data_IF_253534470807
#
_entry.id   IF_253534470807
#
_cell.length_a   1.000
_cell.length_b   1.000
_cell.length_c   1.000
_cell.angle_alpha   90.00
_cell.angle_beta   90.00
_cell.angle_gamma   90.00
#
_symmetry.space_group_name_H-M   'P 1'
#
loop_
_entity.id
_entity.type
_entity.pdbx_description
1 polymer ?
#
# COMPACT_ATOMS: atom_id res chain seq x y z
N UNK A 1 -38.27 -0.19 39.60
CA UNK A 1 -38.84 -0.21 41.10
C UNK A 1 -39.92 -1.57 41.16
N UNK A 2 -38.95 -2.10 41.70
CA UNK A 2 -39.42 -3.46 42.83
C UNK A 2 -37.41 -3.63 43.74
N UNK A 3 -38.29 -3.52 44.61
CA UNK A 3 -37.03 -3.55 45.78
C UNK A 3 -37.02 -5.13 45.93
N UNK A 4 -35.84 -5.40 46.29
CA UNK A 4 -35.11 -6.59 46.98
C UNK A 4 -33.42 -6.26 47.55
N UNK A 5 -33.70 -6.20 48.68
CA UNK A 5 -32.58 -5.87 49.69
C UNK A 5 -32.63 -6.90 51.05
N UNK A 6 -31.06 -7.32 51.49
CA UNK A 6 -30.39 -8.00 52.56
C UNK A 6 -29.74 -9.24 51.87
N UNK A 7 -28.52 -9.27 51.91
CA UNK A 7 -27.51 -8.45 53.35
C UNK A 7 -26.17 -8.18 53.14
N UNK A 8 -25.24 -7.76 53.49
CA UNK A 8 -23.72 -7.64 54.57
C UNK A 8 -23.65 -8.84 54.73
N UNK A 9 -22.17 -8.93 54.49
CA UNK A 9 -21.50 -9.57 55.87
C UNK A 9 -19.97 -9.13 55.46
N UNK A 10 -19.26 -8.45 56.23
CA UNK A 10 -17.95 -8.37 56.18
C UNK A 10 -16.76 -9.28 56.09
N UNK A 11 -15.36 -9.25 55.74
CA UNK A 11 -14.71 -8.69 56.05
C UNK A 11 -13.39 -9.38 55.39
N UNK A 12 -12.66 -8.36 55.70
CA UNK A 12 -11.37 -7.89 55.13
C UNK A 12 -10.04 -8.82 54.91
N UNK A 13 -9.06 -8.27 54.30
CA UNK A 13 -7.43 -8.19 54.43
C UNK A 13 -6.70 -9.53 54.07
N UNK A 14 -5.85 -9.12 53.33
CA UNK A 14 -4.02 -9.35 53.04
C UNK A 14 -3.52 -10.71 52.33
N UNK A 15 -2.72 -10.10 51.32
CA UNK A 15 -1.74 -10.71 51.12
C UNK A 15 -0.79 -12.08 50.21
N UNK A 16 0.30 -11.63 49.52
CA UNK A 16 0.98 -12.53 48.93
C UNK A 16 0.05 -13.55 47.65
N UNK A 17 0.58 -13.66 46.46
CA UNK A 17 1.89 -13.49 46.46
C UNK A 17 2.98 -14.67 46.00
N UNK A 18 2.41 -15.50 44.16
CA UNK A 18 3.90 -16.15 43.85
C UNK A 18 3.16 -16.38 42.71
N UNK A 19 4.58 -16.27 41.63
CA UNK A 19 4.57 -16.34 40.06
C UNK A 19 4.23 -17.73 40.03
N UNK A 20 3.69 -17.84 38.27
CA UNK A 20 3.62 -18.86 37.03
C UNK A 20 3.86 -18.31 36.26
N UNK A 21 5.37 -18.23 35.39
CA UNK A 21 5.60 -19.41 34.77
C UNK A 21 4.96 -19.33 33.27
N UNK A 22 5.65 -18.60 32.03
CA UNK A 22 5.31 -18.77 30.49
C UNK A 22 4.05 -19.96 30.04
N UNK A 23 3.57 -19.39 29.38
CA UNK A 23 3.42 -20.45 28.00
C UNK A 23 2.81 -19.63 26.79
N UNK A 24 4.53 -19.40 25.74
CA UNK A 24 4.05 -19.03 24.22
C UNK A 24 2.77 -20.09 23.52
N UNK A 25 1.90 -19.80 22.96
CA UNK A 25 1.51 -20.28 21.90
C UNK A 25 0.98 -20.06 20.67
N UNK A 26 2.24 -20.10 19.77
CA UNK A 26 1.79 -19.88 18.67
C UNK A 26 0.95 -20.72 17.68
N UNK A 27 -0.14 -20.59 17.12
CA UNK A 27 -1.03 -20.95 16.18
C UNK A 27 0.03 -20.54 15.36
N UNK A 28 0.25 -22.11 14.45
CA UNK A 28 0.56 -21.52 12.85
C UNK A 28 -0.87 -22.61 12.20
N UNK A 29 -1.33 -21.92 11.87
CA UNK A 29 -2.37 -22.60 10.83
C UNK A 29 -1.46 -22.61 9.41
N UNK A 30 -1.31 -24.37 9.15
CA UNK A 30 -1.18 -24.67 7.95
C UNK A 30 -1.86 -25.37 7.21
N UNK A 31 -2.12 -24.67 6.00
CA UNK A 31 -2.88 -25.12 5.25
C UNK A 31 -2.18 -26.36 4.19
N UNK A 32 -3.00 -27.57 4.59
CA UNK A 32 -2.80 -29.12 4.05
C UNK A 32 -3.70 -28.34 2.28
N UNK A 33 -2.73 -28.43 1.66
CA UNK A 33 -3.32 -28.79 0.07
C UNK A 33 -2.72 -29.93 -0.47
N UNK A 34 -3.76 -30.74 -0.48
CA UNK A 34 -3.21 -32.48 -0.90
C UNK A 34 -3.65 -32.93 -2.81
N UNK A 35 -2.78 -32.58 -3.11
CA UNK A 35 -3.05 -32.62 -4.85
C UNK A 35 -1.89 -34.08 -4.61
N UNK A 36 -2.28 -35.27 -5.02
CA UNK A 36 -1.44 -36.43 -5.50
C UNK A 36 -0.90 -36.38 -6.62
N UNK A 37 0.57 -36.43 -6.38
CA UNK A 37 1.91 -37.04 -7.28
C UNK A 37 2.28 -38.48 -7.51
N UNK A 38 1.80 -39.35 -8.26
CA UNK A 38 2.69 -40.58 -8.53
C UNK A 38 2.64 -40.73 -9.71
N UNK A 39 3.84 -40.69 -9.97
CA UNK A 39 4.38 -41.64 -11.53
C UNK A 39 5.58 -41.55 -11.81
N UNK A 40 6.52 -42.13 -11.11
CA UNK A 40 8.24 -42.45 -11.99
C UNK A 40 9.09 -43.10 -11.14
N UNK A 41 9.72 -44.27 -11.81
CA UNK A 41 10.45 -45.00 -11.51
C UNK A 41 10.26 -46.32 -10.89
N UNK A 42 10.67 -47.70 -11.56
CA UNK A 42 12.19 -47.95 -12.42
C UNK A 42 11.38 -49.64 -13.15
N UNK A 43 12.06 -49.73 -14.20
CA UNK A 43 12.58 -51.01 -14.47
C UNK A 43 13.90 -51.13 -15.65
N UNK A 44 14.46 -51.47 -15.03
CA UNK A 44 16.00 -51.55 -15.90
C UNK A 44 15.68 -53.08 -16.53
N UNK A 45 16.33 -52.78 -17.57
CA UNK A 45 16.65 -54.63 -18.50
C UNK A 45 17.73 -54.07 -19.53
N UNK A 46 18.33 -55.52 -19.15
CA UNK A 46 20.22 -55.33 -19.37
C UNK A 46 20.31 -55.92 -21.32
N UNK A 47 21.23 -55.45 -21.56
CA UNK A 47 21.57 -55.94 -22.63
C UNK A 47 21.97 -57.59 -22.94
N UNK A 48 21.58 -57.63 -23.90
CA UNK A 48 22.03 -59.13 -24.55
C UNK A 48 22.84 -59.22 -26.18
N UNK A 49 24.26 -59.40 -26.18
CA UNK A 49 24.16 -59.23 -27.79
C UNK A 49 24.44 -60.90 -27.98
N UNK A 50 24.02 -61.04 -29.31
CA UNK A 50 24.33 -62.32 -30.00
C UNK A 50 24.41 -62.17 -31.22
N UNK A 51 25.16 -62.88 -32.12
CA UNK A 51 25.83 -62.55 -33.44
C UNK A 51 25.14 -62.49 -34.72
N UNK A 52 25.44 -62.54 -35.51
CA UNK A 52 26.02 -62.72 -37.37
C UNK A 52 24.57 -63.51 -37.90
N UNK A 53 24.02 -62.77 -39.16
CA UNK A 53 23.41 -63.19 -40.08
C UNK A 53 23.50 -62.51 -41.25
N UNK A 54 24.28 -62.54 -42.45
CA UNK A 54 24.18 -61.71 -43.83
C UNK A 54 23.19 -61.94 -44.57
N UNK A 55 22.62 -60.75 -45.13
CA UNK A 55 21.84 -60.67 -46.65
C UNK A 55 22.03 -59.80 -47.61
N UNK A 56 22.60 -59.38 -48.18
CA UNK A 56 22.22 -58.22 -49.36
C UNK A 56 20.64 -57.77 -49.89
N UNK A 57 20.17 -57.12 -49.88
CA UNK A 57 19.56 -56.32 -51.32
C UNK A 57 19.43 -54.88 -51.07
N UNK A 58 19.78 -54.21 -52.28
CA UNK A 58 19.30 -52.79 -52.76
C UNK A 58 19.59 -51.91 -52.24
N UNK A 59 20.70 -50.71 -52.79
CA UNK A 59 20.38 -49.14 -53.55
C UNK A 59 19.60 -48.85 -53.71
N UNK A 60 18.70 -47.83 -53.24
CA UNK A 60 18.54 -46.74 -54.15
C UNK A 60 17.40 -46.09 -53.39
N UNK A 61 17.60 -44.66 -52.88
CA UNK A 61 17.10 -43.91 -52.62
C UNK A 61 17.20 -42.30 -51.62
N UNK A 62 17.71 -41.63 -52.89
CA UNK A 62 18.59 -40.47 -52.37
C UNK A 62 17.32 -39.89 -52.02
N UNK A 63 17.04 -39.22 -51.38
CA UNK A 63 15.79 -37.82 -51.06
C UNK A 63 16.44 -37.09 -50.48
N UNK A 64 15.65 -35.93 -51.28
CA UNK A 64 16.35 -34.33 -51.48
C UNK A 64 16.07 -33.98 -50.07
N UNK A 65 16.79 -33.20 -49.48
CA UNK A 65 16.93 -31.98 -48.43
C UNK A 65 15.96 -31.38 -48.20
N UNK A 66 14.85 -31.41 -47.82
CA UNK A 66 13.84 -30.67 -47.64
C UNK A 66 14.98 -29.51 -46.79
N UNK A 67 15.50 -28.46 -47.51
CA UNK A 67 15.43 -27.34 -46.44
C UNK A 67 14.58 -26.70 -46.50
N UNK A 68 13.74 -27.22 -45.24
CA UNK A 68 13.11 -26.12 -44.46
C UNK A 68 13.45 -25.16 -44.47
N UNK A 69 13.30 -24.12 -45.21
CA UNK A 69 13.43 -22.42 -44.63
C UNK A 69 12.67 -22.17 -43.58
N UNK A 70 12.81 -22.55 -42.35
CA UNK A 70 11.94 -22.28 -41.31
C UNK A 70 12.29 -20.41 -41.17
N UNK A 71 11.47 -20.23 -41.83
CA UNK A 71 10.68 -18.40 -41.98
C UNK A 71 10.16 -18.61 -40.59
N UNK A 72 11.58 -18.00 -39.93
CA UNK A 72 10.95 -17.56 -38.32
C UNK A 72 10.72 -15.86 -38.56
N UNK A 73 9.17 -16.62 -38.95
CA UNK A 73 8.53 -15.03 -38.60
C UNK A 73 8.23 -14.81 -37.05
N UNK A 74 9.15 -13.95 -37.17
CA UNK A 74 9.64 -13.20 -36.22
C UNK A 74 8.45 -13.24 -34.90
N UNK A 75 8.64 -13.27 -33.93
CA UNK A 75 7.98 -12.86 -32.59
C UNK A 75 6.92 -11.61 -32.90
N UNK A 76 5.98 -11.76 -32.96
CA UNK A 76 5.14 -10.10 -32.78
C UNK A 76 6.06 -9.37 -32.40
N UNK A 77 6.34 -8.17 -32.81
CA UNK A 77 7.37 -7.01 -31.97
C UNK A 77 6.47 -6.48 -30.94
N UNK A 78 6.24 -6.88 -30.16
CA UNK A 78 5.48 -6.21 -28.84
C UNK A 78 6.40 -4.97 -28.40
N UNK A 79 6.12 -3.96 -28.40
CA UNK A 79 6.73 -2.48 -28.06
C UNK A 79 6.20 -1.87 -26.89
N UNK A 80 6.94 -2.84 -25.72
CA UNK A 80 6.39 -3.22 -24.30
C UNK A 80 6.89 -1.42 -23.81
N UNK A 81 7.53 -1.03 -24.11
CA UNK A 81 8.28 0.38 -23.89
C UNK A 81 7.54 1.34 -24.06
N UNK A 82 6.55 1.36 -24.84
CA UNK A 82 5.66 1.96 -26.08
C UNK A 82 4.65 2.21 -24.98
N UNK A 83 4.18 1.52 -24.46
CA UNK A 83 3.25 1.51 -23.41
C UNK A 83 2.74 2.47 -22.40
N UNK A 84 4.01 2.81 -22.27
CA UNK A 84 3.62 4.30 -21.09
C UNK A 84 4.54 5.30 -22.11
N UNK A 85 4.00 6.39 -21.79
CA UNK A 85 4.58 7.82 -22.75
C UNK A 85 4.64 9.06 -21.33
N UNK A 86 5.94 9.57 -21.09
CA UNK A 86 6.91 8.79 -21.27
C UNK A 86 7.26 7.05 -21.13
N UNK A 87 8.28 6.72 -21.63
CA UNK A 87 8.56 5.41 -21.39
C UNK A 87 8.87 5.26 -19.49
N UNK A 88 9.07 4.19 -18.86
CA UNK A 88 8.98 3.69 -17.76
C UNK A 88 10.77 4.40 -16.70
N UNK A 89 10.95 4.74 -15.87
CA UNK A 89 12.23 5.04 -15.68
C UNK A 89 12.92 4.39 -14.85
N UNK A 90 14.03 3.50 -14.94
CA UNK A 90 14.59 2.39 -14.30
C UNK A 90 14.45 2.52 -11.97
N UNK A 91 14.20 1.41 -11.75
CA UNK A 91 13.56 1.65 -10.48
C UNK A 91 15.17 1.86 -9.57
N UNK A 92 14.76 3.24 -8.58
CA UNK A 92 16.27 4.17 -8.10
C UNK A 92 16.42 2.96 -6.99
N UNK A 93 17.93 2.72 -7.23
CA UNK A 93 18.30 2.09 -5.46
C UNK A 93 17.78 2.90 -4.20
N UNK A 94 17.20 2.11 -3.21
CA UNK A 94 17.17 2.75 -2.05
C UNK A 94 17.98 3.14 -1.14
N UNK A 95 17.90 4.12 -0.42
CA UNK A 95 19.27 3.90 0.80
C UNK A 95 18.91 3.27 1.60
N UNK A 96 17.92 2.53 2.03
CA UNK A 96 17.99 1.08 2.90
C UNK A 96 16.80 0.02 1.72
N UNK A 97 17.15 -1.01 2.50
CA UNK A 97 16.73 -2.01 1.51
C UNK A 97 15.62 -2.84 2.27
N UNK A 98 15.51 -2.48 3.61
CA UNK A 98 14.62 -3.51 4.45
C UNK A 98 14.88 -2.43 5.48
N UNK A 99 13.19 -2.66 5.94
CA UNK A 99 13.57 -1.77 7.00
C UNK A 99 11.95 -1.49 8.09
N UNK A 100 11.43 -1.57 8.93
CA UNK A 100 10.20 -1.43 9.64
C UNK A 100 9.34 -0.36 9.10
N UNK A 101 7.83 -0.41 8.41
CA UNK A 101 7.08 0.32 8.38
C UNK A 101 5.62 0.37 9.80
N UNK A 102 5.39 1.72 10.27
CA UNK A 102 4.10 1.48 11.20
C UNK A 102 2.84 2.48 10.40
N UNK A 103 1.64 1.64 10.35
CA UNK A 103 0.28 1.75 10.42
C UNK A 103 -0.18 2.53 11.50
N UNK A 104 -0.61 3.66 11.76
CA UNK A 104 -0.93 4.15 13.07
C UNK A 104 -2.72 4.36 12.95
N UNK A 105 -3.10 3.32 13.20
CA UNK A 105 -4.86 3.90 13.26
C UNK A 105 -5.34 4.75 14.66
N UNK A 106 -5.49 5.58 13.67
CA UNK A 106 -5.91 7.10 14.85
C UNK A 106 -7.35 6.31 15.59
N UNK A 107 -7.38 6.82 16.48
CA UNK A 107 -9.56 7.46 16.81
C UNK A 107 -9.15 9.02 17.18
N UNK A 108 -10.28 9.52 16.07
CA UNK A 108 -10.30 11.01 15.67
C UNK A 108 -11.62 11.60 17.11
N UNK A 109 -11.01 12.28 17.35
CA UNK A 109 -12.23 13.43 18.09
C UNK A 109 -12.22 14.66 17.66
N UNK A 110 -13.27 15.53 17.37
CA UNK A 110 -13.35 16.93 17.59
C UNK A 110 -12.42 17.65 18.09
N UNK A 111 -11.46 17.29 19.02
CA UNK A 111 -10.75 18.08 19.45
C UNK A 111 -9.33 18.13 19.19
N UNK A 112 -9.13 18.92 17.83
CA UNK A 112 -7.65 19.19 17.29
C UNK A 112 -6.55 18.74 18.24
N UNK A 113 -6.34 18.96 19.16
CA UNK A 113 -5.18 19.81 19.96
C UNK A 113 -5.16 18.14 21.02
N UNK A 114 -6.10 17.35 21.19
CA UNK A 114 -6.36 16.16 21.70
C UNK A 114 -5.64 15.35 20.49
N UNK A 115 -6.26 15.40 19.31
CA UNK A 115 -5.45 14.75 18.07
C UNK A 115 -4.28 15.01 17.69
N UNK A 116 -3.64 15.83 17.92
CA UNK A 116 -2.30 15.98 18.08
C UNK A 116 -1.18 16.10 18.51
N UNK A 117 -1.62 16.19 19.60
CA UNK A 117 -1.36 14.83 21.08
C UNK A 117 -1.01 13.75 21.03
N UNK A 118 -2.23 13.13 20.76
CA UNK A 118 -2.46 11.33 20.80
C UNK A 118 -1.59 10.92 19.60
N UNK A 119 -1.84 11.57 18.29
CA UNK A 119 -0.09 11.26 16.80
C UNK A 119 0.67 11.28 17.30
N UNK A 120 1.08 12.41 18.21
CA UNK A 120 2.40 12.74 18.31
C UNK A 120 3.17 11.48 19.91
N UNK A 121 2.26 11.00 20.48
CA UNK A 121 2.45 9.64 21.47
C UNK A 121 2.73 8.34 20.97
N UNK A 122 1.32 8.24 19.88
CA UNK A 122 1.39 7.30 18.41
C UNK A 122 2.94 6.78 17.57
N UNK A 123 3.00 7.88 16.95
CA UNK A 123 4.59 8.28 16.54
C UNK A 123 5.45 7.54 17.53
N UNK A 124 5.69 7.96 18.14
CA UNK A 124 6.65 8.03 19.22
C UNK A 124 6.83 6.68 19.64
N UNK A 125 5.73 5.73 20.10
CA UNK A 125 4.87 4.27 20.18
C UNK A 125 5.80 3.79 19.27
N UNK A 126 5.65 4.00 18.04
CA UNK A 126 5.89 3.18 16.62
C UNK A 126 7.40 3.42 16.02
N UNK A 127 7.83 4.49 16.68
CA UNK A 127 9.43 4.85 16.17
C UNK A 127 10.06 3.95 17.46
N UNK A 128 9.35 3.85 18.96
CA UNK A 128 10.38 2.97 19.82
C UNK A 128 10.55 1.84 19.34
N UNK A 129 9.66 1.31 18.48
CA UNK A 129 9.47 -0.65 18.22
C UNK A 129 10.18 -0.48 17.37
N UNK A 130 11.02 0.60 16.60
CA UNK A 130 11.68 0.93 15.60
C UNK A 130 11.51 0.93 14.43
N UNK A 131 10.08 1.37 13.77
CA UNK A 131 9.58 2.16 12.95
C UNK A 131 10.03 3.02 11.85
N UNK A 132 10.77 3.14 11.23
CA UNK A 132 11.58 3.86 9.91
C UNK A 132 10.74 4.77 9.14
N UNK A 133 10.02 4.54 9.14
CA UNK A 133 8.59 4.53 7.84
C UNK A 133 7.22 4.66 8.86
N UNK A 134 6.31 5.90 9.26
CA UNK A 134 5.24 5.97 9.98
C UNK A 134 4.29 6.58 9.01
N UNK A 135 3.70 5.56 9.22
CA UNK A 135 2.24 6.40 8.27
C UNK A 135 0.53 6.60 9.12
N UNK A 136 0.34 7.97 9.05
CA UNK A 136 -1.02 8.59 9.35
C UNK A 136 -2.07 8.24 8.71
N UNK A 137 -3.22 8.58 9.25
CA UNK A 137 -4.56 8.04 8.57
C UNK A 137 -5.29 9.24 7.84
N UNK A 138 -5.91 9.20 6.94
CA UNK A 138 -6.78 10.58 6.37
C UNK A 138 -7.45 11.20 7.25
N UNK A 139 -7.39 12.78 7.49
CA UNK A 139 -8.13 14.12 8.38
C UNK A 139 -8.08 13.09 9.51
N UNK A 140 -6.72 13.31 10.06
CA UNK A 140 -6.31 12.40 11.49
C UNK A 140 -6.21 13.99 12.29
N UNK A 141 -6.14 15.26 12.23
CA UNK A 141 -6.46 16.05 12.98
C UNK A 141 -8.07 16.31 13.33
N UNK A 142 -9.37 16.41 12.25
CA UNK A 142 -10.15 16.76 12.59
C UNK A 142 -11.23 16.07 12.48
N UNK A 143 -12.81 16.12 12.39
CA UNK A 143 -13.77 14.99 11.85
C UNK A 143 -13.95 15.23 11.04
N UNK A 144 -14.16 14.05 9.61
CA UNK A 144 -14.52 14.11 8.55
C UNK A 144 -15.57 14.77 7.74
N UNK A 145 -15.78 15.76 7.98
CA UNK A 145 -17.17 16.62 7.33
C UNK A 145 -17.45 17.50 7.08
N UNK A 146 -18.01 17.75 5.89
CA UNK A 146 -17.72 19.40 5.39
C UNK A 146 -17.97 20.62 5.67
N UNK A 147 -19.09 20.54 7.21
CA UNK A 147 -18.69 21.49 7.90
C UNK A 147 -17.77 21.85 8.90
N UNK A 148 -16.74 20.67 8.98
CA UNK A 148 -15.31 20.81 9.43
C UNK A 148 -14.45 21.30 9.07
N UNK A 149 -14.25 20.51 7.81
CA UNK A 149 -13.21 21.00 7.04
C UNK A 149 -12.97 22.52 7.06
N UNK A 150 -13.56 23.35 6.93
CA UNK A 150 -13.11 25.16 6.81
C UNK A 150 -12.85 25.97 8.04
N UNK A 151 -13.22 25.15 9.35
CA UNK A 151 -12.87 25.57 10.57
C UNK A 151 -11.76 24.65 11.34
N UNK A 152 -11.33 23.50 10.71
CA UNK A 152 -10.24 22.79 11.13
C UNK A 152 -9.17 23.07 9.96
N UNK A 153 -9.26 23.64 8.79
CA UNK A 153 -8.15 24.12 8.11
C UNK A 153 -6.71 24.74 8.59
N UNK A 154 -5.69 24.53 8.07
CA UNK A 154 -4.65 24.95 8.99
C UNK A 154 -3.59 25.41 7.61
N UNK A 155 -2.93 26.47 7.57
CA UNK A 155 -2.16 27.17 6.47
C UNK A 155 -0.69 26.89 6.55
N UNK A 156 -0.46 25.56 5.64
CA UNK A 156 0.30 25.19 5.78
C UNK A 156 2.00 25.57 4.90
N UNK A 157 1.55 26.65 4.22
CA UNK A 157 3.10 27.22 4.05
C UNK A 157 3.20 28.44 4.67
N UNK A 158 2.18 29.24 4.73
CA UNK A 158 2.19 30.15 5.68
C UNK A 158 3.14 29.84 7.49
N UNK A 159 3.84 28.50 7.40
CA UNK A 159 3.96 27.83 8.59
C UNK A 159 3.13 28.17 10.00
N UNK A 160 1.31 28.36 9.68
CA UNK A 160 0.43 28.37 10.29
C UNK A 160 -0.58 27.28 11.13
N UNK A 161 0.23 26.00 10.79
CA UNK A 161 -0.26 24.79 11.19
C UNK A 161 0.37 23.70 12.31
N UNK A 162 -0.27 23.90 13.22
CA UNK A 162 0.38 23.27 14.73
C UNK A 162 0.82 21.60 14.31
N UNK A 163 -0.10 20.98 13.38
CA UNK A 163 -0.19 19.91 13.06
C UNK A 163 0.67 19.23 12.44
N UNK A 164 1.34 20.12 11.13
CA UNK A 164 2.72 19.97 10.46
C UNK A 164 3.78 20.47 11.14
N UNK A 165 3.70 21.37 11.94
CA UNK A 165 4.84 21.91 12.71
C UNK A 165 5.38 20.54 14.16
N UNK A 166 3.97 19.88 14.49
CA UNK A 166 4.48 18.67 14.86
C UNK A 166 4.87 17.78 14.60
N UNK A 167 4.61 17.48 13.16
CA UNK A 167 5.20 16.23 12.32
C UNK A 167 6.54 16.80 12.00
N UNK A 168 7.33 17.51 11.66
CA UNK A 168 8.31 18.17 11.62
C UNK A 168 9.43 18.32 12.61
N UNK A 169 8.97 18.34 13.86
CA UNK A 169 9.75 18.23 15.31
C UNK A 169 9.77 17.07 15.38
N UNK A 170 8.96 16.28 15.07
CA UNK A 170 9.38 14.71 15.86
C UNK A 170 9.58 13.95 14.94
N UNK A 171 9.48 14.00 13.26
CA UNK A 171 9.95 13.41 12.65
C UNK A 171 11.74 13.47 12.50
N UNK A 172 13.00 15.09 12.82
CA UNK A 172 13.65 15.11 13.17
C UNK A 172 14.08 14.84 14.35
N UNK A 173 13.36 14.70 15.80
CA UNK A 173 14.06 14.23 16.79
C UNK A 173 14.15 12.56 16.56
N UNK A 174 13.53 11.92 16.50
CA UNK A 174 13.29 10.48 15.86
C UNK A 174 14.25 10.01 15.00
N UNK A 175 14.38 10.77 13.91
CA UNK A 175 15.25 10.54 12.79
C UNK A 175 14.23 9.58 11.96
N UNK A 176 12.75 9.57 11.91
CA UNK A 176 12.15 8.79 10.73
C UNK A 176 11.75 9.61 9.84
N UNK A 177 11.26 8.93 8.56
CA UNK A 177 10.11 9.33 7.98
C UNK A 177 8.35 9.25 7.96
N UNK A 178 8.12 10.30 7.76
CA UNK A 178 6.69 10.26 8.18
C UNK A 178 5.79 10.76 6.86
N UNK A 179 5.05 9.62 6.32
CA UNK A 179 3.86 10.67 5.67
C UNK A 179 2.34 10.49 6.74
N UNK A 180 2.56 11.93 6.33
CA UNK A 180 1.47 12.43 7.72
C UNK A 180 0.20 12.64 7.25
N UNK A 181 -0.50 11.55 7.09
CA UNK A 181 -1.79 10.97 6.73
C UNK A 181 -2.13 12.59 5.63
N UNK A 182 -3.42 12.60 5.92
CA UNK A 182 -4.03 13.75 5.44
C UNK A 182 -5.19 14.94 6.98
N UNK A 183 -4.81 16.54 6.30
CA UNK A 183 -5.10 17.38 7.15
C UNK A 183 -6.08 18.40 5.82
N UNK A 184 -6.90 18.70 6.95
CA UNK A 184 -7.76 20.10 5.95
C UNK A 184 -6.60 21.38 5.58
N UNK A 185 -6.35 21.28 4.58
CA UNK A 185 -5.29 22.82 3.81
C UNK A 185 -6.30 23.47 3.76
N UNK A 186 -5.46 24.76 3.99
CA UNK A 186 -6.14 26.31 3.52
C UNK A 186 -4.86 27.01 2.59
N UNK A 187 -5.57 27.35 1.61
CA UNK A 187 -4.50 27.88 0.21
C UNK A 187 -5.13 29.16 -0.11
N UNK A 188 -4.99 30.56 0.36
CA UNK A 188 -6.34 31.30 0.27
C UNK A 188 -7.30 31.44 0.37
N UNK A 189 -8.72 31.23 -0.46
CA UNK A 189 -9.47 30.80 -0.42
C UNK A 189 -10.34 29.40 -0.75
N UNK A 190 -9.62 28.85 -0.76
CA UNK A 190 -9.55 27.01 -1.50
C UNK A 190 -9.09 26.45 -0.22
N UNK A 191 -9.67 25.31 0.02
CA UNK A 191 -9.71 23.91 1.01
C UNK A 191 -9.14 22.90 0.27
N UNK A 192 -8.59 22.13 0.71
CA UNK A 192 -7.61 21.13 0.13
C UNK A 192 -7.47 19.45 1.08
N UNK A 193 -7.48 18.55 0.62
CA UNK A 193 -7.33 17.17 1.42
C UNK A 193 -5.92 16.84 1.49
N UNK A 194 -4.87 17.38 2.27
CA UNK A 194 -3.78 17.73 2.08
C UNK A 194 -2.45 16.59 2.99
N UNK A 195 -1.66 15.51 2.44
CA UNK A 195 -0.82 14.63 3.16
C UNK A 195 0.48 15.55 2.61
N UNK A 196 1.39 15.37 3.95
CA UNK A 196 2.47 16.33 4.24
C UNK A 196 3.46 14.96 4.25
N UNK A 197 4.46 14.91 3.68
CA UNK A 197 5.69 14.06 3.70
C UNK A 197 6.95 14.90 4.42
N UNK A 198 7.46 14.19 5.66
CA UNK A 198 8.64 14.78 6.55
C UNK A 198 9.67 13.90 6.10
N UNK A 199 10.70 14.45 5.97
CA UNK A 199 12.34 13.47 5.83
C UNK A 199 12.42 13.16 7.60
N UNK A 200 13.35 12.81 7.85
CA UNK A 200 14.56 12.56 8.69
C UNK A 200 15.05 13.79 9.52
N UNK A 201 15.13 14.95 8.83
CA UNK A 201 15.75 15.77 8.88
C UNK A 201 14.76 16.64 9.48
N UNK A 202 13.61 16.92 9.72
CA UNK A 202 12.14 17.41 9.69
C UNK A 202 11.87 18.32 8.52
N UNK A 203 12.83 17.88 7.34
CA UNK A 203 11.77 18.97 6.34
C UNK A 203 10.60 18.73 5.43
N UNK A 204 9.87 19.46 5.21
CA UNK A 204 8.81 19.13 4.23
C UNK A 204 9.25 18.84 3.44
N UNK A 205 9.23 17.47 2.44
CA UNK A 205 9.57 16.96 1.18
C UNK A 205 8.75 17.35 0.29
N UNK A 206 7.51 16.99 0.16
CA UNK A 206 6.67 17.56 -0.39
C UNK A 206 5.16 17.80 0.32
N UNK A 207 3.79 18.08 -0.17
CA UNK A 207 2.69 17.59 -0.39
C UNK A 207 1.73 17.50 -1.63
N UNK A 208 1.22 16.46 -0.87
CA UNK A 208 -0.13 15.49 -1.86
C UNK A 208 -1.74 16.03 -1.77
N UNK A 209 -1.69 16.97 -2.57
CA UNK A 209 -3.44 17.37 -2.26
C UNK A 209 -4.08 16.00 -2.95
N UNK A 210 -4.87 15.68 -2.07
CA UNK A 210 -6.35 14.62 -2.99
C UNK A 210 -6.92 15.16 -4.23
N UNK A 211 -6.51 14.26 -5.49
CA UNK A 211 -6.70 14.59 -6.84
C UNK A 211 -7.98 14.43 -7.27
N UNK A 212 -8.52 12.72 -6.46
CA UNK A 212 -10.18 12.30 -7.28
C UNK A 212 -10.59 12.57 -5.15
N UNK A 213 -11.53 13.65 -5.59
CA UNK A 213 -12.35 13.88 -4.68
C UNK A 213 -13.66 13.45 -4.42
N UNK A 214 -14.03 12.92 -2.89
CA UNK A 214 -15.00 11.15 -3.19
C UNK A 214 -16.16 11.99 -3.04
N UNK A 215 -16.65 12.21 -4.27
CA UNK A 215 -18.20 12.60 -4.80
C UNK A 215 -19.15 11.06 -4.77
N UNK A 216 -19.96 10.82 -4.14
CA UNK A 216 -20.59 9.42 -4.16
C UNK A 216 -22.31 9.66 -3.69
N UNK A 217 -22.86 8.84 -4.66
CA UNK A 217 -24.39 8.95 -4.30
C UNK A 217 -24.79 7.60 -4.77
N UNK A 218 -25.03 7.19 -3.04
CA UNK A 218 -25.15 5.21 -2.99
C UNK A 218 -26.55 5.58 -2.93
N UNK A 219 -28.01 5.19 -3.14
CA UNK A 219 -29.56 5.47 -3.34
C UNK A 219 -29.59 4.27 -2.00
N UNK A 220 -30.28 5.03 -0.64
CA UNK A 220 -30.79 4.34 0.67
C UNK A 220 -29.45 3.95 1.76
N UNK A 221 -27.97 4.37 0.87
CA UNK A 221 -26.93 4.13 1.91
C UNK A 221 -25.86 5.29 2.49
N UNK A 222 -25.56 5.95 1.48
CA UNK A 222 -24.48 6.80 2.08
C UNK A 222 -24.49 7.93 0.25
N UNK A 223 -24.66 9.11 0.67
CA UNK A 223 -24.28 10.21 -0.17
C UNK A 223 -23.54 11.03 0.61
N UNK A 224 -21.87 11.54 0.04
CA UNK A 224 -20.80 12.32 0.85
C UNK A 224 -20.51 13.12 -1.04
N UNK A 225 -20.11 14.35 -0.80
CA UNK A 225 -20.07 15.16 -1.78
C UNK A 225 -18.72 16.23 -1.14
N UNK A 226 -17.30 15.57 -1.14
CA UNK A 226 -16.01 15.84 -0.79
C UNK A 226 -16.02 17.80 -1.79
N UNK A 227 -16.71 17.43 -2.82
CA UNK A 227 -16.17 18.39 -3.72
C UNK A 227 -17.06 20.27 -3.88
N UNK A 228 -18.12 19.97 -2.60
CA UNK A 228 -18.84 21.05 -1.64
C UNK A 228 -17.88 22.06 -1.29
N UNK A 229 -16.58 21.43 -0.52
CA UNK A 229 -15.72 22.38 0.38
C UNK A 229 -14.39 22.01 -0.23
N UNK A 230 -13.85 20.78 -0.59
CA UNK A 230 -12.72 20.68 -0.79
C UNK A 230 -12.42 21.31 -2.44
N UNK A 231 -11.08 21.31 -3.03
CA UNK A 231 -10.83 21.11 -4.15
C UNK A 231 -10.01 20.57 -4.28
N UNK A 232 -9.72 20.20 -5.43
CA UNK A 232 -9.08 18.91 -6.15
C UNK A 232 -7.72 19.19 -6.18
N UNK A 233 -6.64 18.46 -6.19
CA UNK A 233 -5.15 18.75 -6.38
C UNK A 233 -4.94 18.20 -7.87
N UNK A 234 -3.74 18.67 -8.21
CA UNK A 234 -3.44 19.16 -10.07
C UNK A 234 -2.20 18.07 -10.20
N UNK A 235 -1.64 17.18 -9.48
CA UNK A 235 -0.43 16.76 -9.67
C UNK A 235 -0.49 15.35 -8.65
N UNK A 236 -0.19 14.31 -10.17
CA UNK A 236 0.85 13.41 -9.14
C UNK A 236 1.86 12.99 -8.09
N UNK A 237 1.97 12.75 -6.86
CA UNK A 237 2.78 12.85 -5.93
C UNK A 237 3.68 11.97 -5.48
N UNK A 238 4.88 11.90 -6.26
CA UNK A 238 6.33 11.31 -5.71
C UNK A 238 7.11 11.85 -5.54
N UNK A 239 8.02 10.70 -4.24
CA UNK A 239 8.90 11.90 -3.73
C UNK A 239 9.93 10.65 -3.33
N UNK A 240 11.08 10.98 -3.34
CA UNK A 240 12.48 10.56 -2.28
C UNK A 240 12.73 10.46 -0.97
N UNK A 241 12.58 9.50 -0.58
CA UNK A 241 13.14 9.29 0.77
C UNK A 241 13.97 8.70 2.25
N UNK A 242 14.15 9.20 2.80
CA UNK A 242 15.57 7.93 3.57
C UNK A 242 14.89 6.15 3.39
N UNK A 243 13.48 6.06 2.99
CA UNK A 243 13.23 4.73 3.33
C UNK A 243 12.48 4.29 1.34
N UNK A 244 13.10 4.98 0.54
CA UNK A 244 12.77 4.73 -0.96
C UNK A 244 12.22 6.10 -1.69
N UNK A 245 11.67 5.67 -2.64
CA UNK A 245 10.90 6.67 -3.73
C UNK A 245 8.85 6.29 -2.92
N UNK A 246 8.27 6.92 -3.06
CA UNK A 246 6.80 6.45 -2.38
C UNK A 246 6.15 7.52 -3.47
N UNK A 247 4.93 7.13 -4.19
CA UNK A 247 4.14 7.55 -4.21
C UNK A 247 2.84 7.60 -3.33
N UNK A 248 1.98 9.19 -3.60
CA UNK A 248 1.00 9.41 -2.21
C UNK A 248 0.03 9.55 -3.34
N UNK A 249 -1.32 9.00 -2.54
CA UNK A 249 -2.06 9.37 -2.40
C UNK A 249 -3.20 9.11 -1.52
N UNK A 250 -4.64 9.93 -1.71
CA UNK A 250 -5.24 9.13 -0.16
C UNK A 250 -7.10 9.50 -0.65
N UNK A 251 -6.99 8.09 -0.26
CA UNK A 251 -8.49 7.22 0.23
C UNK A 251 -8.72 7.10 -1.32
N UNK A 252 -9.76 8.05 -1.81
CA UNK A 252 -10.46 7.90 -3.43
C UNK A 252 -9.58 7.73 -4.31
N UNK A 253 -8.08 8.06 -4.27
CA UNK A 253 -7.49 8.44 -5.30
C UNK A 253 -6.70 6.55 -5.69
N UNK A 254 -6.96 5.73 -4.31
CA UNK A 254 -6.82 4.15 -4.78
C UNK A 254 -7.79 3.66 -5.92
N UNK A 255 -8.97 4.13 -5.87
CA UNK A 255 -9.99 3.38 -7.28
C UNK A 255 -9.31 4.12 -8.74
N UNK A 256 -8.41 4.38 -8.79
CA UNK A 256 -7.87 5.12 -10.54
C UNK A 256 -6.47 4.32 -10.56
N UNK A 257 -6.73 3.38 -11.08
CA UNK A 257 -5.37 2.46 -11.74
C UNK A 257 -4.36 2.96 -12.39
N UNK A 258 -4.69 4.05 -12.94
CA UNK A 258 -3.73 5.05 -13.97
C UNK A 258 -2.83 5.46 -12.86
N UNK A 259 -3.21 6.43 -11.76
CA UNK A 259 -2.30 6.71 -10.96
C UNK A 259 -1.33 5.95 -10.46
N UNK A 260 -1.64 4.65 -9.61
CA UNK A 260 -0.56 3.66 -9.22
C UNK A 260 -0.21 3.36 -10.76
N UNK A 261 -0.56 3.22 -11.88
CA UNK A 261 0.94 2.64 -12.57
C UNK A 261 1.88 3.88 -13.38
N UNK A 262 1.23 5.33 -13.14
CA UNK A 262 1.92 6.39 -13.46
C UNK A 262 3.26 6.29 -11.77
N UNK A 263 2.82 5.89 -10.94
CA UNK A 263 4.03 6.02 -9.36
C UNK A 263 4.87 4.46 -10.25
N UNK A 264 3.94 3.19 -10.51
CA UNK A 264 4.68 2.41 -10.82
C UNK A 264 6.24 2.48 -11.98
N UNK A 265 5.88 3.72 -12.82
CA UNK A 265 6.08 3.72 -13.90
C UNK A 265 7.38 4.96 -13.69
N UNK A 266 6.73 5.78 -12.51
CA UNK A 266 7.79 6.68 -12.39
C UNK A 266 8.57 6.29 -10.66
N UNK A 267 8.85 4.62 -10.68
CA UNK A 267 10.18 4.14 -10.26
C UNK A 267 9.70 4.03 -8.26
N UNK A 268 8.48 4.14 -8.32
CA UNK A 268 7.72 4.20 -6.80
C UNK A 268 8.34 2.41 -5.86
N UNK A 269 8.86 2.45 -5.33
CA UNK A 269 8.92 1.01 -4.35
C UNK A 269 7.81 0.71 -3.66
N UNK A 270 7.01 2.11 -2.91
CA UNK A 270 6.00 2.03 -2.16
C UNK A 270 4.93 2.69 -2.66
N UNK A 271 3.71 2.61 -2.66
CA UNK A 271 2.00 3.53 -2.32
C UNK A 271 1.69 3.78 -1.30
N UNK A 272 1.78 4.70 -0.41
CA UNK A 272 0.55 5.30 0.56
C UNK A 272 -0.44 5.68 0.03
N UNK A 273 -1.63 5.02 1.05
CA UNK A 273 -3.07 5.92 1.06
C UNK A 273 -3.09 6.32 2.28
N UNK A 274 -3.39 7.17 2.71
CA UNK A 274 -4.46 7.50 3.94
C UNK A 274 -5.70 7.35 3.60
N UNK A 275 -6.40 6.84 4.14
CA UNK A 275 -7.57 6.83 3.57
C UNK A 275 -8.60 6.04 4.55
N UNK A 276 -9.89 7.13 4.42
CA UNK A 276 -11.04 6.78 5.53
C UNK A 276 -11.96 5.98 4.50
N UNK A 277 -11.84 4.93 4.49
CA UNK A 277 -13.55 3.99 3.89
C UNK A 277 -14.61 4.12 4.71
N UNK A 278 -15.97 3.94 4.28
CA UNK A 278 -17.00 4.08 4.97
C UNK A 278 -17.15 2.30 5.39
N UNK A 279 -18.47 2.33 5.99
CA UNK A 279 -19.03 1.11 6.27
C UNK A 279 -19.75 -0.25 5.41
N UNK A 280 -20.13 0.98 3.58
CA UNK A 280 -20.49 0.06 2.92
C UNK A 280 -19.53 -0.16 1.81
N UNK A 281 -18.36 0.79 1.16
CA UNK A 281 -17.38 0.36 0.55
C UNK A 281 -16.20 -0.07 1.19
N UNK A 282 -16.27 -0.03 2.34
CA UNK A 282 -15.15 -0.74 3.42
C UNK A 282 -14.74 -2.00 3.29
N UNK A 283 -16.25 -3.28 3.54
CA UNK A 283 -16.01 -4.56 3.30
C UNK A 283 -15.69 -4.90 2.42
N UNK A 284 -16.53 -4.05 0.95
CA UNK A 284 -15.97 -4.63 -0.19
C UNK A 284 -14.68 -4.38 -1.06
N UNK A 285 -14.24 -3.41 -1.05
CA UNK A 285 -13.45 -2.73 -1.57
C UNK A 285 -12.49 -2.58 -1.39
N UNK A 286 -12.15 -2.35 0.16
CA UNK A 286 -10.74 -1.65 0.54
C UNK A 286 -9.80 -2.63 0.63
N UNK A 287 -9.79 -3.90 0.92
CA UNK A 287 -9.12 -5.13 0.68
C UNK A 287 -8.47 -5.63 -0.70
N UNK A 288 -9.69 -5.76 -1.42
CA UNK A 288 -9.44 -5.61 -2.76
C UNK A 288 -8.75 -4.66 -3.85
N UNK A 289 -8.74 -3.29 -3.25
CA UNK A 289 -8.31 -2.08 -4.25
C UNK A 289 -6.25 -2.12 -3.79
N UNK A 290 -6.88 -2.12 -2.27
CA UNK A 290 -4.61 -2.33 -2.33
C UNK A 290 -4.07 -3.65 -2.95
N UNK A 291 -5.17 -4.46 -3.10
CA UNK A 291 -4.42 -5.46 -3.06
C UNK A 291 -3.90 -5.69 -4.77
N UNK A 292 -5.27 -5.11 -5.56
CA UNK A 292 -5.48 -5.11 -7.13
C UNK A 292 -3.85 -4.24 -7.20
N UNK A 293 -3.88 -2.65 -6.82
CA UNK A 293 -2.77 -1.99 -6.92
C UNK A 293 -1.11 -2.55 -6.61
N UNK A 294 -1.40 -3.29 -5.64
CA UNK A 294 0.49 -3.55 -4.98
C UNK A 294 0.14 -5.28 -6.44
N UNK A 295 -0.35 -6.03 -6.61
CA UNK A 295 -0.12 -6.42 -8.01
C UNK A 295 -0.37 -6.05 -8.99
N UNK A 296 -0.89 -5.18 -9.85
CA UNK A 296 -0.72 -4.82 -11.31
C UNK A 296 0.58 -4.31 -11.31
N UNK A 297 1.28 -3.58 -10.00
CA UNK A 297 2.19 -2.36 -10.37
C UNK A 297 3.69 -3.24 -10.05
N UNK A 298 3.44 -4.13 -9.09
CA UNK A 298 4.36 -4.81 -8.61
C UNK A 298 5.19 -4.35 -7.20
N UNK A 299 4.21 -3.83 -6.60
CA UNK A 299 5.18 -2.63 -5.53
C UNK A 299 4.32 -3.01 -4.08
N UNK A 300 5.32 -2.42 -3.36
CA UNK A 300 4.26 -2.51 -1.66
C UNK A 300 3.04 -1.66 -1.65
N UNK A 301 1.99 -1.94 -1.09
CA UNK A 301 1.41 -0.82 -0.65
C UNK A 301 0.56 -0.45 0.91
N UNK A 302 0.55 0.32 1.30
CA UNK A 302 0.38 0.55 2.80
C UNK A 302 -0.87 1.97 2.92
N UNK A 303 -1.52 1.26 3.51
CA UNK A 303 -3.17 2.26 3.62
C UNK A 303 -3.12 2.17 5.01
N UNK A 304 -3.68 3.34 5.14
CA UNK A 304 -3.75 3.98 7.13
C UNK A 304 -5.56 4.79 6.89
N UNK A 305 -5.84 4.31 7.79
CA UNK A 305 -7.36 4.68 8.36
C UNK A 305 -7.69 5.00 9.98
N UNK A 306 -8.37 5.84 9.82
CA UNK A 306 -8.68 6.17 11.26
C UNK A 306 -9.31 5.02 11.85
N UNK A 307 -9.55 4.89 13.29
CA UNK A 307 -10.71 3.77 14.02
C UNK A 307 -11.49 3.71 14.42
N UNK A 308 -12.91 2.86 14.02
CA UNK A 308 -14.44 2.86 13.89
C UNK A 308 -14.73 3.82 14.76
N UNK A 309 -15.41 5.14 14.21
CA UNK A 309 -16.49 5.46 15.53
C UNK A 309 -17.26 5.22 15.41
N UNK A 310 -18.72 4.64 16.14
CA UNK A 310 -20.11 4.63 15.44
C UNK A 310 -20.67 5.78 15.89
N UNK A 311 -20.22 6.62 16.94
CA UNK A 311 -21.07 7.65 17.06
C UNK A 311 -20.52 9.41 15.84
N UNK A 312 -19.66 8.70 15.15
CA UNK A 312 -19.04 9.98 14.08
C UNK A 312 -20.60 9.72 12.80
N UNK A 313 -20.59 11.04 12.24
CA UNK A 313 -21.58 11.15 10.99
C UNK A 313 -20.49 10.30 9.86
N UNK A 314 -19.13 9.99 9.89
CA UNK A 314 -18.47 9.01 9.03
C UNK A 314 -17.49 8.39 10.03
N UNK A 315 -18.48 7.32 9.67
CA UNK A 315 -18.31 5.96 10.42
C UNK A 315 -17.23 5.39 9.46
N UNK A 316 -15.76 5.02 9.65
CA UNK A 316 -14.96 5.03 8.77
C UNK A 316 -14.52 3.60 9.28
N UNK A 317 -13.89 2.43 8.27
CA UNK A 317 -14.44 1.04 8.44
C UNK A 317 -12.70 0.63 9.10
N UNK A 318 -11.82 1.15 8.93
CA UNK A 318 -10.55 0.80 9.96
C UNK A 318 -9.82 -0.04 9.12
N UNK A 319 -9.14 -0.90 9.38
CA UNK A 319 -8.36 -2.00 8.79
C UNK A 319 -7.00 -1.81 7.77
N UNK A 320 -6.23 -0.60 8.43
CA UNK A 320 -5.03 -0.25 8.25
C UNK A 320 -4.33 -1.36 7.49
N UNK A 321 -3.51 -1.35 6.32
CA UNK A 321 -3.27 -2.55 5.60
C UNK A 321 -1.87 -2.27 5.29
N UNK A 322 -0.82 -3.44 5.17
CA UNK A 322 0.24 -3.13 4.26
C UNK A 322 0.17 -4.75 3.28
N UNK A 323 0.31 -4.73 2.04
CA UNK A 323 0.40 -5.73 1.44
C UNK A 323 1.41 -5.51 0.23
N UNK A 324 2.22 -6.45 0.04
CA UNK A 324 3.08 -6.84 -0.33
C UNK A 324 3.04 -6.97 -2.40
N UNK A 325 4.07 -6.81 -2.55
CA UNK A 325 4.33 -6.68 -4.34
C UNK A 325 3.86 -8.13 -4.77
N UNK A 326 3.31 -8.97 -4.66
CA UNK A 326 2.93 -10.07 -4.72
C UNK A 326 0.44 -10.06 -4.66
N UNK A 327 0.88 -9.09 -3.82
CA UNK A 327 -0.86 -8.70 -3.74
C UNK A 327 -1.12 -9.46 -2.61
N UNK A 328 -0.16 -10.18 -1.46
CA UNK A 328 -0.35 -11.11 -0.48
C UNK A 328 -0.53 -9.53 0.81
N UNK A 329 -1.68 -10.10 1.66
CA UNK A 329 -1.60 -9.13 3.10
C UNK A 329 -0.55 -9.22 3.80
N UNK A 330 0.33 -8.45 4.18
CA UNK A 330 1.26 -9.00 5.27
C UNK A 330 1.27 -8.22 6.60
N UNK A 331 0.24 -7.50 6.40
CA UNK A 331 -0.41 -7.21 7.94
C UNK A 331 -1.69 -6.05 8.12
N UNK A 332 -2.34 -6.36 8.99
CA UNK A 332 -3.31 -6.16 8.54
C UNK A 332 -4.19 -5.52 10.30
N UNK A 333 -4.93 -4.68 10.54
CA UNK A 333 -5.50 -4.25 12.03
C UNK A 333 -6.93 -4.05 11.67
N UNK A 334 -7.27 -4.52 12.98
CA UNK A 334 -9.17 -4.41 12.92
C UNK A 334 -9.25 -3.25 12.44
N UNK A 335 -10.56 -3.15 13.57
CA UNK A 335 -11.48 -1.27 13.32
C UNK A 335 -11.14 -0.66 14.37
N UNK A 336 -10.56 -1.71 15.83
CA UNK A 336 -10.28 -0.64 16.77
C UNK A 336 -8.65 -0.07 16.83
N UNK A 337 -8.43 1.48 17.67
CA UNK A 337 -7.23 2.16 17.42
C UNK A 337 -6.40 1.20 17.52
N UNK A 338 -5.25 1.30 16.73
CA UNK A 338 -3.92 0.01 16.68
C UNK A 338 -2.87 0.55 16.06
N UNK A 339 -1.69 0.15 16.01
CA UNK A 339 -0.47 0.37 15.37
C UNK A 339 0.10 -1.10 14.98
N UNK A 340 0.08 -1.22 13.74
CA UNK A 340 0.55 -2.24 13.22
C UNK A 340 1.90 -2.11 12.87
N UNK A 341 2.85 -2.87 13.00
CA UNK A 341 4.39 -2.44 12.43
C UNK A 341 5.13 -4.14 11.68
N UNK A 342 5.50 -3.60 10.92
CA UNK A 342 5.61 -4.78 9.59
C UNK A 342 6.71 -4.58 8.85
N UNK A 343 7.82 -5.27 8.44
CA UNK A 343 9.03 -5.42 7.55
C UNK A 343 8.52 -5.54 6.28
N UNK A 344 9.20 -3.92 5.63
CA UNK A 344 9.17 -3.99 4.55
C UNK A 344 10.56 -4.68 3.82
N UNK A 345 10.64 -5.52 2.34
CA UNK A 345 11.97 -5.93 1.87
C UNK A 345 11.70 -5.41 0.30
N UNK A 346 12.44 -4.49 -0.08
CA UNK A 346 12.26 -4.25 -1.17
C UNK A 346 12.68 -5.24 -2.38
N UNK A 347 14.14 -6.24 -2.23
CA UNK A 347 14.83 -7.48 -2.61
C UNK A 347 13.50 -7.96 -2.98
N UNK A 348 12.17 -7.99 -2.97
CA UNK A 348 10.65 -9.28 -3.19
C UNK A 348 10.64 -8.20 -4.71
N UNK A 349 10.32 -6.77 -4.15
CA UNK A 349 10.19 -6.32 -5.95
C UNK A 349 10.75 -6.99 -7.11
N UNK A 350 12.15 -6.95 -7.26
CA UNK A 350 13.43 -7.64 -7.87
C UNK A 350 12.80 -8.90 -7.71
N UNK A 351 12.63 -10.11 -7.36
CA UNK A 351 12.24 -11.10 -7.44
C UNK A 351 10.92 -11.16 -8.14
N UNK A 352 9.36 -10.58 -7.54
CA UNK A 352 8.76 -10.95 -8.18
C UNK A 352 8.34 -10.25 -9.95
N UNK A 353 9.01 -8.67 -10.30
CA UNK A 353 8.93 -8.59 -11.44
C UNK A 353 10.00 -9.63 -12.37
N UNK A 354 10.84 -10.16 -11.83
CA UNK A 354 11.59 -11.61 -12.57
C UNK A 354 10.53 -12.45 -12.72
N UNK A 355 9.94 -12.97 -11.91
CA UNK A 355 8.94 -14.10 -12.02
C UNK A 355 8.24 -13.97 -13.15
N UNK A 356 7.65 -12.54 -12.95
CA UNK A 356 6.30 -11.86 -13.76
C UNK A 356 6.39 -10.62 -14.35
N UNK A 357 7.22 -10.95 -15.60
CA UNK A 357 8.04 -9.84 -15.92
C UNK A 357 7.13 -8.70 -16.99
N UNK A 358 6.30 -7.98 -16.10
CA UNK A 358 5.14 -7.61 -16.68
C UNK A 358 5.88 -6.26 -17.74
N UNK A 359 6.83 -5.47 -17.19
CA UNK A 359 7.18 -4.58 -18.10
C UNK A 359 7.29 -4.77 -19.39
N UNK A 360 7.62 -6.33 -19.68
CA UNK A 360 9.00 -6.77 -21.00
C UNK A 360 7.47 -7.07 -21.73
N UNK A 361 5.83 -7.45 -21.00
CA UNK A 361 4.47 -7.83 -21.83
C UNK A 361 3.58 -7.02 -22.39
N UNK A 362 3.85 -5.58 -21.91
CA UNK A 362 2.85 -4.74 -22.33
C UNK A 362 2.82 -4.56 -24.22
N UNK A 363 1.43 -4.34 -24.18
CA UNK A 363 1.00 -4.00 -25.76
C UNK A 363 1.30 -2.51 -26.12
N UNK A 364 2.72 -1.90 -25.91
CA UNK A 364 2.78 -0.79 -26.06
C UNK A 364 2.00 -0.51 -27.66
N UNK A 365 1.75 -1.28 -28.64
CA UNK A 365 1.51 -1.35 -29.65
C UNK A 365 -0.37 -1.42 -29.78
N UNK A 366 -0.79 -1.82 -29.37
CA UNK A 366 -2.03 -1.99 -28.96
C UNK A 366 -3.07 -0.65 -27.42
N UNK A 367 -1.83 0.10 -26.87
CA UNK A 367 -2.28 0.38 -25.55
C UNK A 367 -0.98 1.30 -25.11
N UNK A 368 -1.45 2.28 -24.49
CA UNK A 368 -0.74 3.34 -24.11
C UNK A 368 -0.95 4.31 -22.72
N UNK A 369 -0.49 4.02 -21.58
CA UNK A 369 -0.70 4.62 -20.77
C UNK A 369 -0.11 6.59 -20.80
N UNK A 370 -0.77 7.65 -20.85
CA UNK A 370 -0.05 8.80 -21.19
C UNK A 370 0.46 9.64 -19.58
N UNK A 371 1.17 9.94 -18.91
CA UNK A 371 1.51 10.51 -17.99
C UNK A 371 2.26 11.80 -18.18
N UNK A 372 1.09 12.52 -18.47
CA UNK A 372 0.73 14.13 -19.11
C UNK A 372 2.07 15.33 -18.69
N UNK A 373 1.83 15.25 -17.33
CA UNK A 373 2.75 15.74 -16.73
C UNK A 373 4.61 15.44 -16.99
N UNK A 374 4.45 14.57 -16.81
CA UNK A 374 6.28 14.34 -17.52
C UNK A 374 6.53 14.47 -18.58
N UNK A 375 5.05 14.02 -19.43
CA UNK A 375 5.64 14.31 -21.05
C UNK A 375 5.84 16.13 -21.36
N UNK A 376 4.57 16.67 -20.37
CA UNK A 376 5.21 18.52 -21.30
C UNK A 376 6.50 18.49 -20.15
N UNK A 377 7.13 18.17 -19.16
CA UNK A 377 8.41 18.41 -18.74
C UNK A 377 9.43 18.07 -19.27
N UNK A 378 9.09 16.79 -20.22
CA UNK A 378 10.69 16.53 -20.93
C UNK A 378 10.50 17.80 -22.73
N UNK A 379 9.24 18.73 -22.73
CA UNK A 379 9.42 19.19 -23.85
C UNK A 379 9.92 20.21 -23.55
N UNK A 380 9.98 20.73 -22.18
CA UNK A 380 10.31 22.29 -21.91
C UNK A 380 11.78 22.51 -21.91
N UNK A 381 12.48 21.23 -21.12
CA UNK A 381 13.90 20.60 -21.35
C UNK A 381 14.19 20.38 -22.52
#
# INVERSE_FOLDING_TARGET
MVVATIGMLSSSSLHSGTRFLNNHSSISYIYRSSFCSNFHSHSSFRLNRSTNSIDRINKNCINPICTVSASTKMASPFKAEDARIPPAIPLPTPPISKFKIALCQLYVTSDKDRNVAHARETIEEAARKGAQLILLPEIWNSPYSNDSFPVYAEEIDANKSPSTAMLSEVSRRLKITIIGGSIPERSGDRLYNTCCVFGTDGKLKTKHRKIHLFDIDIPGQMTFKESKTLTAGETPTIVDTDVGRIGIGICYDIRFQELATIYAARGAHLICYPGAFNMTTGPLHWELLQRARAADCQLYVATCSPARDSNSSYVAWGHSTLVGPFGEVIATTEHDEAIVISEIDYSLIEQIRTFLPFQRQRRGDLYQLVDVQRLNSTRTS
#
